data_IF_295789992837
#
_entry.id   IF_295789992837
#
_cell.length_a   1.000
_cell.length_b   1.000
_cell.length_c   1.000
_cell.angle_alpha   90.00
_cell.angle_beta   90.00
_cell.angle_gamma   90.00
#
_symmetry.space_group_name_H-M   'P 1'
#
loop_
_entity.id
_entity.type
_entity.pdbx_description
1 polymer ?
#
# COMPACT_ATOMS: atom_id res chain seq x y z
N UNK A 1 3.05 -8.90 -10.82
CA UNK A 1 3.14 -10.27 -9.87
C UNK A 1 2.34 -10.05 -8.65
N UNK A 2 2.22 -10.89 -8.25
CA UNK A 2 1.18 -10.65 -6.92
C UNK A 2 1.67 -11.30 -6.10
N UNK A 3 2.61 -12.21 -5.76
CA UNK A 3 3.78 -12.87 -4.98
C UNK A 3 4.42 -11.51 -3.89
N UNK A 4 3.95 -12.04 -2.88
CA UNK A 4 4.61 -11.51 -1.91
C UNK A 4 5.95 -11.47 -1.25
N UNK A 5 7.02 -11.22 -1.27
CA UNK A 5 8.49 -11.70 -1.31
C UNK A 5 9.45 -10.74 -1.19
N UNK A 6 9.10 -9.66 -1.50
CA UNK A 6 9.60 -8.22 -0.96
C UNK A 6 9.81 -7.99 0.14
N UNK A 7 11.15 -7.54 1.41
CA UNK A 7 10.97 -6.90 3.04
C UNK A 7 10.37 -5.60 2.79
N UNK A 8 10.06 -5.41 4.41
CA UNK A 8 9.92 -3.68 4.33
C UNK A 8 11.51 -2.75 4.22
N UNK A 9 12.05 -3.17 4.47
CA UNK A 9 13.51 -2.44 3.67
C UNK A 9 14.10 -2.38 2.46
N UNK A 10 14.01 -3.50 1.80
CA UNK A 10 13.57 -3.16 0.19
C UNK A 10 12.63 -2.43 -0.07
N UNK A 11 11.11 -2.31 0.34
CA UNK A 11 10.27 -1.63 0.04
C UNK A 11 10.26 0.00 0.61
N UNK A 12 11.36 0.35 1.35
CA UNK A 12 11.71 1.35 2.17
C UNK A 12 12.91 2.45 0.84
N UNK A 13 13.42 1.62 0.59
CA UNK A 13 14.70 2.02 -0.32
C UNK A 13 14.19 1.79 -1.78
N UNK A 14 12.94 1.42 -2.15
CA UNK A 14 12.14 1.44 -3.64
C UNK A 14 11.06 2.83 -3.77
N UNK A 15 10.58 3.04 -2.39
CA UNK A 15 9.96 4.36 -2.46
C UNK A 15 10.52 5.59 -1.50
N UNK A 16 11.21 5.91 -1.26
CA UNK A 16 11.79 6.35 -0.25
C UNK A 16 11.02 7.04 1.26
N UNK A 17 9.98 5.54 1.53
CA UNK A 17 8.84 5.78 2.48
C UNK A 17 9.89 5.39 3.50
N UNK A 18 9.92 6.20 4.84
CA UNK A 18 10.02 5.17 5.85
C UNK A 18 9.42 3.89 6.44
N UNK A 19 9.97 3.17 7.40
CA UNK A 19 9.29 1.67 7.67
C UNK A 19 8.31 1.99 8.69
N UNK A 20 8.12 3.51 9.37
CA UNK A 20 6.92 3.73 10.06
C UNK A 20 5.91 4.16 9.24
N UNK A 21 6.06 5.06 8.06
CA UNK A 21 4.69 5.42 6.95
C UNK A 21 4.53 4.35 6.44
N UNK A 22 5.20 3.22 6.12
CA UNK A 22 4.50 1.92 5.31
C UNK A 22 3.93 1.33 6.11
N UNK A 23 4.10 0.97 7.48
CA UNK A 23 3.21 0.42 8.63
C UNK A 23 2.32 0.94 9.33
N UNK A 24 2.53 2.47 8.87
CA UNK A 24 1.45 3.51 8.85
C UNK A 24 0.37 3.49 7.95
N UNK A 25 0.37 2.96 7.13
CA UNK A 25 -0.38 3.25 5.56
C UNK A 25 -1.48 1.03 5.50
N UNK A 26 -0.77 0.18 6.34
CA UNK A 26 -1.27 -0.90 6.31
C UNK A 26 -1.77 -0.67 7.76
N UNK A 27 -1.96 -0.13 8.49
CA UNK A 27 -2.69 0.39 9.49
C UNK A 27 -4.20 1.03 9.20
N UNK A 28 -3.80 1.95 8.51
CA UNK A 28 -5.04 2.67 7.64
C UNK A 28 -5.56 1.88 6.42
N UNK A 29 -5.10 0.25 6.32
CA UNK A 29 -6.00 -0.27 5.21
C UNK A 29 -5.66 -0.14 3.89
N UNK A 30 -4.84 0.26 3.53
CA UNK A 30 -4.47 1.23 2.35
C UNK A 30 -3.52 -0.22 1.30
N UNK A 31 -2.47 -0.42 2.06
CA UNK A 31 -2.01 -1.86 1.85
C UNK A 31 -1.99 -2.73 2.48
N UNK A 32 -2.48 -4.12 2.17
CA UNK A 32 -2.32 -5.57 2.26
C UNK A 32 -1.11 -6.50 1.96
N UNK A 33 -0.02 -6.27 3.23
CA UNK A 33 1.35 -7.28 3.22
C UNK A 33 0.97 -8.32 3.73
N UNK A 34 1.18 -9.57 3.43
CA UNK A 34 1.41 -10.92 3.90
C UNK A 34 2.55 -10.85 5.17
N UNK A 35 2.76 -11.91 6.15
CA UNK A 35 3.40 -12.39 6.97
C UNK A 35 4.04 -13.52 6.64
N UNK A 36 5.42 -13.59 6.98
CA UNK A 36 6.05 -14.67 6.63
C UNK A 36 6.11 -15.56 7.87
N UNK A 37 6.36 -16.76 7.97
CA UNK A 37 6.52 -17.68 9.33
C UNK A 37 7.07 -17.11 10.63
N UNK A 38 8.05 -16.31 10.02
CA UNK A 38 8.77 -15.16 11.15
C UNK A 38 7.88 -14.17 11.52
N UNK A 39 7.00 -13.81 10.98
CA UNK A 39 6.31 -12.52 11.26
C UNK A 39 6.99 -11.23 10.83
N UNK A 40 7.50 -11.53 9.40
CA UNK A 40 8.43 -10.40 9.18
C UNK A 40 7.18 -10.44 7.82
N UNK A 41 6.65 -8.66 7.92
CA UNK A 41 5.91 -8.23 6.71
C UNK A 41 6.70 -9.04 5.03
N UNK A 42 6.08 -9.25 3.99
CA UNK A 42 6.13 -9.35 2.74
C UNK A 42 5.24 -8.65 1.38
N UNK A 43 5.72 -7.75 1.03
CA UNK A 43 5.25 -7.53 -0.27
C UNK A 43 5.58 -7.57 -1.35
N UNK A 44 4.47 -7.49 -2.21
CA UNK A 44 4.33 -7.67 -3.79
C UNK A 44 4.96 -6.49 -4.22
N UNK A 45 5.23 -6.41 -5.82
CA UNK A 45 5.39 -5.72 -6.77
C UNK A 45 4.29 -4.52 -6.68
N UNK A 46 3.05 -4.82 -6.69
CA UNK A 46 2.04 -4.04 -6.40
C UNK A 46 1.69 -3.32 -5.43
N UNK A 47 1.89 -3.85 -4.39
CA UNK A 47 2.16 -2.89 -2.72
C UNK A 47 3.43 -1.68 -3.12
N UNK A 48 4.31 -2.08 -3.80
CA UNK A 48 5.17 -1.14 -3.94
C UNK A 48 4.75 0.38 -4.75
N UNK A 49 4.21 -0.09 -5.63
CA UNK A 49 3.91 0.93 -6.52
C UNK A 49 2.62 1.31 -6.33
N UNK A 50 1.61 1.10 -5.16
CA UNK A 50 0.69 1.26 -4.63
C UNK A 50 1.13 2.54 -3.29
N UNK A 51 2.73 2.43 -2.49
CA UNK A 51 3.17 2.76 -1.79
C UNK A 51 3.52 4.53 -2.44
N UNK A 52 4.01 4.17 -3.59
CA UNK A 52 4.75 5.56 -4.36
C UNK A 52 3.30 5.98 -4.74
N UNK A 53 2.21 5.47 -5.10
CA UNK A 53 1.06 6.77 -5.52
C UNK A 53 0.35 7.53 -4.29
N UNK A 54 0.47 6.60 -2.62
CA UNK A 54 0.00 6.89 -1.50
C UNK A 54 1.31 7.99 -1.06
N UNK A 55 2.60 7.77 -1.74
CA UNK A 55 3.73 8.72 -1.05
C UNK A 55 3.33 10.57 -1.41
N UNK A 56 3.31 9.81 -2.95
CA UNK A 56 2.60 11.30 -3.86
C UNK A 56 1.49 11.97 -3.53
N UNK A 57 0.54 11.01 -3.33
CA UNK A 57 -0.82 11.68 -2.91
C UNK A 57 -0.85 12.54 -1.38
N UNK A 58 -0.12 11.63 -0.45
CA UNK A 58 0.42 12.45 0.92
C UNK A 58 1.18 14.19 0.54
N UNK A 59 1.70 14.16 -0.49
CA UNK A 59 2.97 14.74 -0.28
C UNK A 59 1.93 16.05 -1.45
N UNK A 60 0.75 15.97 -2.45
CA UNK A 60 -0.41 16.77 -2.45
C UNK A 60 -1.14 17.13 -1.58
N UNK A 61 -1.24 16.91 -0.41
CA UNK A 61 -2.02 17.17 1.07
C UNK A 61 -3.12 16.77 0.90
N UNK A 62 -3.43 15.13 0.41
CA UNK A 62 -4.09 14.45 0.67
C UNK A 62 -4.59 13.60 1.63
N UNK A 63 -5.49 13.19 2.61
CA UNK A 63 -5.39 12.82 3.67
C UNK A 63 -5.61 10.95 3.63
N UNK A 64 -4.96 10.10 4.34
CA UNK A 64 -5.19 8.67 4.07
C UNK A 64 -6.81 7.82 4.48
N UNK A 65 -7.71 8.52 5.02
CA UNK A 65 -8.92 8.57 4.99
C UNK A 65 -9.60 8.69 3.44
N UNK A 66 -9.39 10.05 2.80
CA UNK A 66 -9.70 10.03 1.70
C UNK A 66 -9.31 8.87 0.32
N UNK A 67 -7.86 8.87 0.58
CA UNK A 67 -7.60 7.83 -0.39
C UNK A 67 -8.26 5.93 0.12
N UNK A 68 -8.04 5.99 1.48
CA UNK A 68 -9.18 4.76 1.56
C UNK A 68 -10.45 4.65 0.90
N UNK A 69 -11.13 6.01 0.97
CA UNK A 69 -12.61 6.03 0.50
C UNK A 69 -12.30 5.99 -0.77
N UNK A 70 -11.05 6.54 -1.71
CA UNK A 70 -11.55 6.41 -2.67
C UNK A 70 -11.29 4.28 -3.15
N UNK A 71 -10.21 4.02 -2.95
CA UNK A 71 -10.40 2.86 -3.09
C UNK A 71 -11.29 1.93 -3.00
N UNK A 72 -12.15 2.27 -2.14
CA UNK A 72 -13.45 1.36 -1.48
C UNK A 72 -14.74 1.81 -3.00
N UNK A 73 -14.59 3.02 -3.13
CA UNK A 73 -15.14 3.33 -4.04
C UNK A 73 -15.03 3.03 -5.83
N UNK A 74 -13.58 2.94 -5.97
CA UNK A 74 -13.06 2.05 -7.14
C UNK A 74 -13.82 0.90 -7.32
N UNK A 75 -13.76 0.18 -6.55
CA UNK A 75 -14.07 -1.66 -6.52
C UNK A 75 -15.75 -1.70 -6.86
N UNK A 76 -16.24 -0.78 -6.07
CA UNK A 76 -17.80 -0.87 -6.59
C UNK A 76 -18.18 -0.31 -7.94
N UNK A 77 -17.12 0.48 -8.28
CA UNK A 77 -17.45 1.25 -10.08
C UNK A 77 -17.25 -0.41 -10.91
N UNK A 78 -16.11 -0.99 -10.76
CA UNK A 78 -15.86 -1.78 -11.59
C UNK A 78 -16.97 -3.28 -11.62
N UNK A 79 -17.26 -3.22 -10.21
CA UNK A 79 -18.82 -4.08 -10.80
C UNK A 79 -20.25 -3.90 -11.13
N UNK A 80 -19.97 -2.62 -11.74
CA UNK A 80 -21.15 -1.75 -12.39
C UNK A 80 -20.91 -2.24 -14.24
N UNK A 81 -20.00 -2.87 -15.00
CA UNK A 81 -20.09 -2.54 -15.75
C UNK A 81 -20.09 -4.22 -16.54
N UNK A 82 -21.87 -4.84 -16.60
CA UNK A 82 -21.78 -5.33 -17.59
C UNK A 82 -22.83 -5.12 -19.13
#
# INVERSE_FOLDING_TARGET
MNDKVISIGTVRELTGLTERQIRYYEEKQLIFPRRSRGGARKFSFEDVEKLKVIHLKMKDGFRTYDLRRSAASLLKFDSGRS
#
